data_IF_413651797651
#
_entry.id   IF_413651797651
#
_cell.length_a   1.000
_cell.length_b   1.000
_cell.length_c   1.000
_cell.angle_alpha   90.00
_cell.angle_beta   90.00
_cell.angle_gamma   90.00
#
_symmetry.space_group_name_H-M   'P 1'
#
loop_
_entity.id
_entity.type
_entity.pdbx_description
1 polymer ?
#
# COMPACT_ATOMS: atom_id res chain seq x y z
N UNK A 1 17.20 0.38 -13.93
CA UNK A 1 16.62 -0.28 -12.57
C UNK A 1 16.81 1.55 -12.28
N UNK A 2 15.54 1.95 -12.29
CA UNK A 2 15.52 3.27 -11.31
C UNK A 2 15.15 2.71 -10.04
N UNK A 3 15.75 2.83 -9.20
CA UNK A 3 15.98 2.95 -7.94
C UNK A 3 14.69 3.76 -7.07
N UNK A 4 13.68 3.09 -6.71
CA UNK A 4 12.66 3.88 -5.91
C UNK A 4 13.45 4.91 -5.41
N UNK A 5 12.92 6.28 -5.00
CA UNK A 5 13.02 7.67 -4.37
C UNK A 5 13.45 7.06 -2.61
N UNK A 6 13.36 6.17 -1.99
CA UNK A 6 13.42 5.88 -0.58
C UNK A 6 14.37 4.52 -1.33
N UNK A 7 15.42 4.36 -1.15
CA UNK A 7 16.27 3.51 -0.90
C UNK A 7 15.93 2.41 0.28
N UNK A 8 15.57 1.69 0.84
CA UNK A 8 15.01 1.43 2.29
C UNK A 8 15.67 -0.42 2.02
N UNK A 9 16.84 -0.74 2.62
CA UNK A 9 17.08 -1.99 2.93
C UNK A 9 15.86 -3.12 3.96
N UNK A 10 15.24 -4.03 3.14
CA UNK A 10 14.57 -4.73 4.25
C UNK A 10 15.75 -5.79 4.89
N UNK A 11 16.22 -6.20 6.22
CA UNK A 11 16.80 -7.40 6.65
C UNK A 11 15.95 -8.32 7.41
N UNK A 12 16.05 -9.23 7.71
CA UNK A 12 15.79 -10.17 8.44
C UNK A 12 16.55 -10.84 9.95
N UNK A 13 16.02 -10.11 10.55
CA UNK A 13 16.87 -9.96 11.90
C UNK A 13 16.54 -11.44 12.69
N UNK A 14 16.91 -11.42 13.82
CA UNK A 14 16.54 -12.74 14.65
C UNK A 14 16.94 -11.72 15.90
N UNK A 15 15.56 -12.23 16.91
CA UNK A 15 15.23 -11.41 18.19
C UNK A 15 14.61 -12.55 19.02
N UNK A 16 14.61 -12.43 19.93
CA UNK A 16 13.94 -12.73 21.58
C UNK A 16 12.77 -12.21 22.31
N UNK A 17 11.54 -13.09 22.05
CA UNK A 17 10.46 -12.07 22.91
C UNK A 17 11.05 -12.25 24.45
N UNK A 18 10.27 -11.29 24.85
CA UNK A 18 10.49 -10.93 26.67
C UNK A 18 10.49 -12.75 27.62
N UNK A 19 9.98 -13.24 26.77
CA UNK A 19 9.76 -14.86 27.19
C UNK A 19 10.87 -15.35 26.90
N UNK A 20 12.00 -15.10 26.12
CA UNK A 20 13.04 -16.29 25.66
C UNK A 20 12.82 -16.96 24.34
N UNK A 21 11.28 -16.60 23.86
CA UNK A 21 11.24 -17.34 22.67
C UNK A 21 11.99 -16.64 21.44
N UNK A 22 12.71 -17.33 20.55
CA UNK A 22 13.16 -17.00 19.62
C UNK A 22 12.27 -16.54 17.97
N UNK A 23 12.24 -15.00 17.78
CA UNK A 23 11.79 -14.60 17.14
C UNK A 23 11.98 -14.07 15.30
N UNK A 24 11.82 -14.22 14.01
CA UNK A 24 11.87 -13.30 12.96
C UNK A 24 11.31 -12.39 12.96
N UNK A 25 12.25 -11.07 12.54
CA UNK A 25 11.22 -9.98 12.83
C UNK A 25 12.60 -9.04 11.14
N UNK A 26 11.41 -8.66 10.77
CA UNK A 26 11.66 -7.61 9.47
C UNK A 26 12.23 -6.23 9.61
N UNK A 27 14.12 -5.89 9.27
CA UNK A 27 14.31 -4.83 10.06
C UNK A 27 14.28 -3.88 8.38
N UNK A 28 13.62 -3.26 8.62
CA UNK A 28 13.30 -1.60 7.63
C UNK A 28 14.43 -0.59 7.87
N UNK A 29 15.75 -0.80 6.86
CA UNK A 29 16.82 0.54 7.21
C UNK A 29 16.55 1.51 6.25
N UNK A 30 16.43 2.50 6.76
CA UNK A 30 16.12 3.91 5.93
C UNK A 30 17.49 4.83 6.37
N UNK A 31 18.09 5.36 5.69
CA UNK A 31 19.21 5.68 5.52
C UNK A 31 19.28 7.27 4.61
N UNK A 32 19.92 8.28 5.21
CA UNK A 32 19.81 9.94 4.76
C UNK A 32 21.09 10.13 3.62
N UNK A 33 21.69 9.17 3.37
CA UNK A 33 23.08 9.77 2.28
C UNK A 33 22.27 9.77 0.94
N UNK A 34 21.09 9.90 0.81
CA UNK A 34 21.02 10.80 -0.55
C UNK A 34 19.33 11.57 -0.29
N UNK A 35 19.31 11.74 0.91
CA UNK A 35 18.05 12.54 1.21
C UNK A 35 17.79 13.86 0.07
N UNK A 36 18.84 14.45 0.39
CA UNK A 36 18.80 15.95 -0.49
C UNK A 36 18.51 15.43 -2.20
N UNK A 37 19.08 15.21 -2.09
CA UNK A 37 18.75 14.49 -3.53
C UNK A 37 17.11 13.83 -4.04
N UNK A 38 16.82 13.45 -2.94
CA UNK A 38 15.13 12.50 -2.77
C UNK A 38 14.53 13.94 -3.08
N UNK A 39 14.73 14.79 -1.94
CA UNK A 39 13.93 15.84 -1.66
C UNK A 39 13.69 16.71 -3.59
N UNK A 40 14.68 17.07 -3.24
CA UNK A 40 14.79 17.48 -5.24
C UNK A 40 13.56 16.58 -6.51
N UNK A 41 14.40 15.87 -6.49
CA UNK A 41 13.50 14.52 -7.06
C UNK A 41 11.89 14.35 -6.65
N UNK A 42 11.51 14.58 -5.08
CA UNK A 42 9.94 14.50 -4.61
C UNK A 42 9.56 15.79 -5.18
N UNK A 43 9.91 17.05 -4.98
CA UNK A 43 9.62 18.14 -5.32
C UNK A 43 9.49 18.33 -6.76
N UNK A 44 9.97 17.80 -8.15
CA UNK A 44 9.87 17.90 -9.05
C UNK A 44 8.91 16.88 -9.45
N UNK A 45 8.83 15.78 -8.71
CA UNK A 45 7.68 14.71 -9.16
C UNK A 45 5.96 15.20 -8.44
N UNK A 46 6.25 16.39 -7.11
CA UNK A 46 4.93 16.69 -6.53
C UNK A 46 4.41 17.78 -7.66
N UNK A 47 5.19 18.74 -8.59
CA UNK A 47 5.04 19.55 -9.50
C UNK A 47 4.22 18.79 -10.53
N UNK A 48 4.82 17.52 -10.97
CA UNK A 48 4.16 16.93 -12.26
C UNK A 48 3.12 16.11 -11.61
N UNK A 49 2.85 15.70 -10.50
CA UNK A 49 1.31 14.97 -9.90
C UNK A 49 0.29 16.24 -9.85
N UNK A 50 1.05 17.35 -9.65
CA UNK A 50 0.01 18.52 -9.34
C UNK A 50 -0.80 18.92 -11.02
N UNK A 51 0.46 18.73 -11.56
CA UNK A 51 -0.16 19.23 -13.36
C UNK A 51 -1.05 18.63 -13.91
N UNK A 52 -0.82 16.80 -13.22
CA UNK A 52 -1.82 15.61 -13.80
C UNK A 52 -2.90 15.91 -12.63
N UNK A 53 -3.55 16.50 -12.23
CA UNK A 53 -4.14 16.42 -11.47
C UNK A 53 -4.08 14.54 -9.92
N UNK A 54 -2.98 14.25 -10.31
CA UNK A 54 -2.43 12.96 -9.19
C UNK A 54 -2.68 13.81 -7.90
N UNK A 55 -3.36 12.45 -6.88
CA UNK A 55 -2.84 13.15 -4.97
C UNK A 55 -1.67 12.96 -5.31
N UNK A 56 -1.13 14.15 -4.10
CA UNK A 56 0.16 14.56 -4.08
C UNK A 56 0.84 13.58 -2.99
N UNK A 57 1.89 13.75 -3.40
CA UNK A 57 2.93 12.62 -2.25
C UNK A 57 3.21 13.49 -1.10
N UNK A 58 2.90 13.07 0.47
CA UNK A 58 3.76 14.09 1.42
C UNK A 58 5.32 14.08 1.20
N UNK A 59 5.40 15.98 1.30
CA UNK A 59 6.73 15.76 2.06
C UNK A 59 7.03 16.02 3.39
N UNK A 60 7.84 15.04 3.68
CA UNK A 60 8.56 14.85 4.73
C UNK A 60 9.83 15.72 5.43
N UNK A 61 9.35 16.39 6.16
CA UNK A 61 10.41 17.24 6.48
C UNK A 61 11.86 16.98 7.17
N UNK A 62 11.76 15.70 7.20
CA UNK A 62 13.13 14.59 7.42
C UNK A 62 13.27 13.41 7.43
N UNK A 63 13.65 12.78 7.20
CA UNK A 63 13.99 11.43 7.06
C UNK A 63 13.16 10.82 8.82
N UNK A 64 13.12 11.24 10.17
CA UNK A 64 13.43 10.70 11.24
C UNK A 64 11.48 10.85 11.04
N UNK A 65 10.81 11.88 10.43
CA UNK A 65 9.53 12.36 10.36
C UNK A 65 8.74 11.11 9.54
N UNK A 66 9.01 10.49 8.59
CA UNK A 66 9.03 9.33 7.75
C UNK A 66 8.68 8.51 8.41
N UNK A 67 9.87 7.60 9.30
CA UNK A 67 9.97 6.69 9.49
C UNK A 67 9.01 6.82 10.98
N UNK A 68 9.03 7.71 11.66
CA UNK A 68 8.06 8.03 12.90
C UNK A 68 6.58 7.90 12.40
N UNK A 69 6.22 8.44 11.28
CA UNK A 69 4.81 8.54 10.66
C UNK A 69 4.80 6.83 10.06
N UNK A 70 5.30 6.17 9.57
CA UNK A 70 5.42 4.74 8.86
C UNK A 70 4.98 3.85 10.12
N UNK A 71 6.30 4.33 11.20
CA UNK A 71 5.55 3.25 12.86
C UNK A 71 4.09 3.90 13.04
N UNK A 72 3.87 4.90 13.14
CA UNK A 72 2.52 5.17 13.82
C UNK A 72 1.17 4.60 13.12
N UNK A 73 1.22 4.52 11.58
CA UNK A 73 0.42 4.13 10.60
C UNK A 73 0.36 2.63 10.92
N UNK A 74 1.31 1.89 11.17
CA UNK A 74 1.45 1.01 10.86
C UNK A 74 0.67 0.51 12.35
N UNK A 75 0.88 1.25 13.63
CA UNK A 75 0.55 0.91 14.96
C UNK A 75 -0.98 0.95 14.80
N UNK A 76 -1.44 2.22 14.13
CA UNK A 76 -2.69 2.30 13.90
C UNK A 76 -3.95 1.66 13.02
N UNK A 77 -3.43 1.44 12.05
CA UNK A 77 -4.01 -0.28 10.97
C UNK A 77 -3.90 -1.06 11.92
N UNK A 78 -2.66 -1.48 12.64
CA UNK A 78 -2.77 -2.84 13.30
C UNK A 78 -4.15 -3.01 14.41
N UNK A 79 -3.59 -1.35 15.72
CA UNK A 79 -4.89 -1.42 16.28
C UNK A 79 -6.26 -1.60 15.75
N UNK A 80 -6.45 -1.09 14.58
CA UNK A 80 -8.22 -1.27 13.58
C UNK A 80 -8.09 -2.39 13.49
N UNK A 81 -7.41 -3.31 13.31
CA UNK A 81 -7.78 -5.00 12.61
C UNK A 81 -7.54 -5.01 11.52
N UNK A 82 -6.63 -3.53 10.77
CA UNK A 82 -6.22 -4.16 9.24
C UNK A 82 -4.90 -4.58 9.47
N UNK A 83 -5.10 -5.87 8.73
CA UNK A 83 -3.77 -7.26 8.11
C UNK A 83 -2.11 -6.38 7.58
N UNK A 84 -1.94 -5.88 8.61
CA UNK A 84 -0.71 -5.35 9.18
C UNK A 84 0.60 -6.19 9.63
N UNK A 85 2.04 -5.67 9.20
CA UNK A 85 3.20 -6.02 10.11
C UNK A 85 3.15 -5.54 11.06
N UNK A 86 3.09 -5.82 12.49
CA UNK A 86 2.67 -5.53 13.77
C UNK A 86 4.14 -4.56 13.82
N UNK A 87 4.49 -3.23 14.41
CA UNK A 87 5.96 -2.99 14.29
C UNK A 87 6.20 -3.37 15.58
N UNK A 88 7.58 -3.20 16.09
CA UNK A 88 8.18 -4.05 17.63
C UNK A 88 8.56 -2.73 17.78
N UNK A 89 9.61 -1.91 17.26
CA UNK A 89 10.32 -0.87 17.27
C UNK A 89 10.79 -0.16 16.15
N UNK A 90 11.30 1.67 16.62
CA UNK A 90 11.91 2.32 16.01
C UNK A 90 13.39 2.66 16.31
N UNK A 91 14.33 2.30 15.90
CA UNK A 91 15.61 2.60 16.46
C UNK A 91 16.52 3.16 15.55
N UNK A 92 17.28 4.76 16.15
CA UNK A 92 18.15 5.36 15.71
C UNK A 92 19.67 4.10 15.49
N UNK A 93 19.55 3.78 14.11
CA UNK A 93 20.80 3.32 14.23
C UNK A 93 22.80 4.09 14.15
N UNK A 94 22.49 5.25 13.39
CA UNK A 94 23.39 6.38 13.71
C UNK A 94 23.01 7.88 13.26
N UNK A 95 23.58 8.82 12.78
CA UNK A 95 22.94 10.35 12.66
C UNK A 95 21.88 10.46 11.59
N UNK A 96 22.02 9.51 10.90
CA UNK A 96 21.02 9.53 9.54
C UNK A 96 20.71 8.12 9.18
N UNK A 97 20.44 7.19 10.01
CA UNK A 97 19.77 6.06 9.55
C UNK A 97 18.85 5.87 10.49
N UNK A 98 18.14 5.13 10.15
CA UNK A 98 16.87 4.29 11.59
C UNK A 98 16.33 3.22 10.72
N UNK A 99 16.14 2.02 11.81
CA UNK A 99 15.64 0.63 11.61
C UNK A 99 14.17 0.66 12.16
N UNK A 100 13.18 0.37 11.30
CA UNK A 100 12.22 -0.36 11.64
C UNK A 100 12.08 -1.17 11.48
N UNK A 101 11.32 -2.14 12.92
CA UNK A 101 11.01 -3.76 13.14
C UNK A 101 9.95 -3.88 13.43
N UNK A 102 9.47 -4.64 12.68
CA UNK A 102 8.06 -5.14 12.56
C UNK A 102 8.18 -6.94 12.88
N UNK A 103 6.90 -7.04 12.60
CA UNK A 103 6.95 -8.42 12.91
C UNK A 103 7.33 -9.78 11.61
N UNK A 104 7.73 -10.52 11.44
CA UNK A 104 8.46 -11.05 9.90
C UNK A 104 6.52 -11.80 9.65
N UNK A 105 6.52 -11.85 8.63
CA UNK A 105 5.40 -12.40 8.00
C UNK A 105 5.39 -13.53 7.16
N UNK A 106 6.01 -14.79 8.17
CA UNK A 106 6.52 -16.00 7.67
C UNK A 106 5.54 -16.45 5.99
N UNK A 107 6.46 -17.02 5.34
CA UNK A 107 5.73 -17.97 3.99
C UNK A 107 5.12 -16.57 3.40
N UNK A 108 4.88 -15.22 3.50
CA UNK A 108 4.54 -14.10 2.33
C UNK A 108 4.67 -14.13 1.29
N UNK A 109 4.51 -13.95 0.24
CA UNK A 109 4.77 -13.76 -0.88
C UNK A 109 3.66 -12.25 -1.75
N UNK A 110 4.86 -11.70 -1.97
CA UNK A 110 4.33 -10.03 -2.96
C UNK A 110 2.96 -10.52 -3.84
N UNK A 111 1.97 -10.02 -4.07
CA UNK A 111 1.59 -10.14 -4.99
C UNK A 111 1.93 -10.25 -6.44
N UNK A 112 2.48 -9.37 -6.64
CA UNK A 112 3.96 -9.26 -7.59
C UNK A 112 4.29 -10.25 -8.01
N UNK A 113 4.37 -11.40 -7.23
CA UNK A 113 5.24 -12.51 -7.76
C UNK A 113 4.57 -13.73 -7.43
N UNK A 114 2.72 -13.51 -7.52
CA UNK A 114 1.91 -14.43 -7.71
C UNK A 114 1.14 -13.98 -8.69
N UNK A 115 0.95 -15.53 -9.57
CA UNK A 115 0.09 -15.65 -10.91
C UNK A 115 -1.42 -15.34 -10.81
N UNK A 116 -1.40 -16.41 -9.99
CA UNK A 116 -3.69 -15.87 -9.40
C UNK A 116 -4.13 -15.93 -7.77
N UNK A 117 -4.87 -15.47 -7.50
CA UNK A 117 -5.25 -15.77 -6.18
C UNK A 117 -6.61 -16.32 -6.40
N UNK A 118 -7.10 -16.52 -5.17
CA UNK A 118 -8.36 -17.14 -4.89
C UNK A 118 -9.21 -16.14 -5.03
N UNK A 119 -10.49 -16.41 -5.07
CA UNK A 119 -12.13 -15.35 -4.55
C UNK A 119 -11.91 -14.74 -2.91
N UNK A 120 -11.55 -15.86 -2.03
CA UNK A 120 -11.45 -15.61 -0.85
C UNK A 120 -10.33 -14.54 -0.75
N UNK A 121 -9.34 -14.44 -1.05
CA UNK A 121 -8.05 -13.60 -1.01
C UNK A 121 -8.52 -12.10 -1.08
N UNK A 122 -9.20 -11.88 -2.73
CA UNK A 122 -9.93 -10.82 -3.09
C UNK A 122 -10.97 -10.72 -2.14
N UNK A 123 -12.17 -11.02 -1.43
CA UNK A 123 -12.88 -10.63 -0.61
C UNK A 123 -12.32 -9.69 0.52
N UNK A 124 -11.04 -10.73 1.29
CA UNK A 124 -10.64 -10.25 2.23
C UNK A 124 -9.68 -8.66 2.20
N UNK A 125 -8.93 -8.70 1.11
CA UNK A 125 -7.99 -7.65 0.82
C UNK A 125 -9.31 -6.39 0.38
N UNK A 126 -10.57 -6.58 -0.14
CA UNK A 126 -11.44 -5.90 0.04
C UNK A 126 -11.93 -5.12 1.19
N UNK A 127 -12.27 -6.63 2.22
CA UNK A 127 -12.74 -5.91 3.38
C UNK A 127 -11.45 -5.47 4.47
N UNK A 128 -10.62 -5.68 4.03
CA UNK A 128 -9.18 -5.06 4.43
C UNK A 128 -9.32 -3.27 4.20
N UNK A 129 -9.32 -3.50 3.25
CA UNK A 129 -9.64 -1.50 2.24
C UNK A 129 -11.17 -1.11 2.80
N UNK A 130 -11.89 -1.63 3.20
CA UNK A 130 -13.16 -1.62 3.85
C UNK A 130 -13.02 -0.60 4.99
N UNK A 131 -12.59 -1.48 5.67
CA UNK A 131 -12.08 -1.05 7.17
C UNK A 131 -10.83 -0.11 7.16
N UNK A 132 -10.26 0.22 6.41
CA UNK A 132 -9.61 1.47 6.35
C UNK A 132 -10.69 2.88 5.60
N UNK A 133 -11.16 2.57 4.80
CA UNK A 133 -12.14 3.58 4.48
C UNK A 133 -13.00 4.15 5.93
N UNK A 134 -13.70 3.22 6.41
CA UNK A 134 -14.22 2.96 7.48
C UNK A 134 -13.36 3.72 8.71
N UNK A 135 -12.68 4.37 9.00
CA UNK A 135 -11.72 4.60 9.41
C UNK A 135 -11.16 6.27 8.44
N UNK A 136 -11.24 6.37 8.14
CA UNK A 136 -11.35 7.23 6.86
C UNK A 136 -9.64 7.71 6.60
N UNK A 137 -9.09 6.27 6.82
CA UNK A 137 -7.78 5.59 6.33
C UNK A 137 -7.18 5.53 4.85
N UNK A 138 -6.54 6.54 4.17
CA UNK A 138 -6.34 5.87 2.48
C UNK A 138 -4.63 5.15 2.35
N UNK A 139 -4.24 4.09 2.18
CA UNK A 139 -2.97 3.77 2.26
C UNK A 139 -2.12 4.79 0.90
N UNK A 140 -2.60 5.23 0.38
CA UNK A 140 -1.64 6.06 -0.84
C UNK A 140 -0.67 5.44 -1.71
N UNK A 141 -0.44 4.16 -1.43
CA UNK A 141 0.17 3.55 -2.63
C UNK A 141 0.15 2.21 -2.38
N UNK A 142 -1.18 1.75 -2.85
CA UNK A 142 -2.04 0.71 -3.47
C UNK A 142 -1.37 -0.19 -4.42
N UNK A 143 -0.34 -1.31 -4.30
CA UNK A 143 -0.32 -1.74 -5.73
C UNK A 143 0.62 -3.37 -5.21
N UNK A 144 0.93 -3.89 -6.40
CA UNK A 144 1.23 -5.25 -6.39
C UNK A 144 1.99 -5.67 -5.68
N UNK A 145 3.02 -5.00 -5.12
CA UNK A 145 4.29 -4.99 -4.22
C UNK A 145 4.14 -4.62 -2.75
N UNK A 146 2.55 -4.09 -2.26
CA UNK A 146 2.77 -3.63 -1.08
C UNK A 146 1.52 -4.33 -0.71
N UNK A 147 0.83 -5.67 -1.43
CA UNK A 147 0.03 -6.65 -1.07
C UNK A 147 0.62 -7.74 -0.83
N UNK A 148 0.29 -8.46 0.07
CA UNK A 148 1.03 -9.67 0.09
C UNK A 148 -0.25 -11.11 0.60
N UNK A 149 0.43 -11.77 -0.25
CA UNK A 149 -0.52 -13.15 0.09
C UNK A 149 0.03 -13.96 0.96
N UNK A 150 -0.30 -14.34 2.28
CA UNK A 150 -0.26 -15.13 3.27
C UNK A 150 -0.50 -16.41 3.15
N UNK A 151 -0.13 -17.45 4.17
CA UNK A 151 -0.54 -18.83 3.81
C UNK A 151 -2.48 -19.20 4.32
N UNK A 152 -2.87 -19.57 3.82
CA UNK A 152 -4.33 -19.69 3.68
C UNK A 152 -5.15 -18.65 3.11
N UNK A 153 -4.26 -18.22 2.45
CA UNK A 153 -5.02 -17.19 1.16
C UNK A 153 -5.11 -15.70 2.17
N UNK A 154 -4.49 -15.65 3.12
CA UNK A 154 -5.12 -14.09 4.25
C UNK A 154 -4.11 -13.21 3.11
N UNK A 155 -4.61 -12.25 3.34
CA UNK A 155 -3.87 -10.83 2.83
C UNK A 155 -3.19 -10.16 3.94
N UNK A 156 -1.98 -9.41 3.79
CA UNK A 156 -1.61 -8.08 4.40
C UNK A 156 -1.27 -7.56 3.64
N UNK A 157 -1.18 -5.79 4.16
CA UNK A 157 -0.67 -4.70 3.62
C UNK A 157 0.90 -4.21 4.16
N UNK A 158 1.80 -3.98 3.50
CA UNK A 158 2.67 -3.59 3.76
C UNK A 158 3.19 -2.10 3.64
N UNK A 159 4.91 -1.08 3.80
CA UNK A 159 4.84 -0.45 3.08
C UNK A 159 3.85 1.19 3.40
N UNK A 160 3.30 1.64 5.00
CA UNK A 160 2.27 2.44 5.21
C UNK A 160 3.41 3.86 5.53
N UNK A 161 3.71 4.04 4.88
CA UNK A 161 5.12 5.04 4.84
C UNK A 161 4.40 6.54 4.24
N UNK A 162 3.28 6.07 2.99
CA UNK A 162 2.40 7.16 2.39
C UNK A 162 0.69 7.52 2.80
N UNK A 163 0.95 6.34 3.84
CA UNK A 163 -0.88 5.71 4.53
C UNK A 163 -0.93 7.28 5.06
N UNK A 164 -2.27 7.54 5.29
CA UNK A 164 -2.92 9.07 6.19
C UNK A 164 -4.05 8.48 6.43
N UNK A 165 -4.44 8.99 7.91
CA UNK A 165 -5.67 8.61 9.25
C UNK A 165 -6.52 9.64 9.01
N UNK A 166 -6.30 10.98 7.66
CA UNK A 166 -6.79 11.86 7.41
C UNK A 166 -7.17 11.96 5.99
N UNK A 167 -8.14 10.72 5.18
CA UNK A 167 -7.50 10.91 3.84
C UNK A 167 -8.64 11.75 2.88
N UNK A 168 -9.93 11.25 3.55
CA UNK A 168 -11.22 12.32 2.73
C UNK A 168 -11.53 11.58 1.13
N UNK A 169 -12.69 11.75 0.46
CA UNK A 169 -13.59 10.81 0.00
C UNK A 169 -12.42 10.85 -1.51
N UNK A 170 -11.65 11.23 -1.95
CA UNK A 170 -10.41 11.25 -3.08
C UNK A 170 -9.65 10.31 -2.75
N UNK A 171 -8.69 10.43 -1.51
CA UNK A 171 -7.78 9.42 -1.74
C UNK A 171 -8.49 7.97 -1.61
N UNK A 172 -9.26 7.72 -0.54
CA UNK A 172 -10.14 6.74 -0.26
C UNK A 172 -10.70 6.00 -1.76
N UNK A 173 -11.39 7.01 -3.02
CA UNK A 173 -11.83 6.54 -3.81
C UNK A 173 -10.33 6.26 -4.72
N UNK A 174 -9.40 6.83 -4.67
CA UNK A 174 -8.36 6.27 -5.22
C UNK A 174 -7.73 4.93 -4.91
N UNK A 175 -7.59 4.65 -3.68
CA UNK A 175 -7.04 3.59 -3.28
C UNK A 175 -7.77 1.96 -3.65
N UNK A 176 -9.10 2.36 -3.96
CA UNK A 176 -10.26 1.62 -4.25
C UNK A 176 -9.69 1.48 -5.68
N UNK A 177 -9.84 2.28 -6.68
CA UNK A 177 -9.38 2.27 -8.09
C UNK A 177 -8.33 1.80 -8.09
N UNK A 178 -7.14 1.30 -7.56
CA UNK A 178 -5.50 0.99 -7.82
C UNK A 178 -5.95 -0.74 -7.22
N UNK A 179 -6.67 -0.34 -5.85
CA UNK A 179 -7.14 -2.27 -5.57
C UNK A 179 -7.99 -2.75 -6.20
N UNK A 180 -8.60 -2.35 -7.26
CA UNK A 180 -9.21 -2.76 -8.19
C UNK A 180 -8.79 -3.51 -9.09
N UNK A 181 -7.71 -2.51 -9.91
CA UNK A 181 -6.64 -3.21 -10.61
C UNK A 181 -5.67 -4.10 -10.18
N UNK A 182 -5.49 -3.83 -9.05
CA UNK A 182 -4.62 -5.03 -8.82
C UNK A 182 -5.33 -6.16 -8.19
N UNK A 183 -6.29 -6.48 -8.09
CA UNK A 183 -7.00 -7.92 -7.89
C UNK A 183 -7.34 -8.17 -9.28
N UNK A 184 -7.61 -7.67 -10.03
CA UNK A 184 -8.25 -7.94 -11.51
C UNK A 184 -7.19 -8.46 -12.45
N UNK A 185 -5.98 -8.09 -12.15
CA UNK A 185 -4.68 -9.18 -12.63
C UNK A 185 -5.08 -10.29 -12.11
N UNK A 186 -4.63 -10.55 -10.97
CA UNK A 186 -4.69 -11.79 -10.84
C UNK A 186 -5.85 -12.60 -10.23
N UNK A 187 -7.20 -12.13 -11.08
CA UNK A 187 -8.14 -12.87 -10.51
C UNK A 187 -9.69 -12.34 -11.58
N UNK A 188 -10.31 -13.36 -12.20
CA UNK A 188 -10.94 -12.86 -12.85
C UNK A 188 -12.00 -11.65 -12.88
N UNK A 189 -12.00 -10.63 -13.58
CA UNK A 189 -12.36 -9.05 -13.46
C UNK A 189 -13.83 -8.60 -13.00
N UNK A 190 -15.01 -9.49 -13.55
CA UNK A 190 -16.43 -9.68 -13.00
C UNK A 190 -16.65 -10.01 -11.72
N UNK A 191 -15.74 -11.12 -11.36
CA UNK A 191 -15.81 -11.55 -10.04
C UNK A 191 -15.24 -10.72 -8.92
N UNK A 192 -14.31 -9.85 -9.41
CA UNK A 192 -13.88 -9.01 -8.94
C UNK A 192 -14.54 -7.70 -9.01
N UNK A 193 -15.28 -7.59 -9.03
CA UNK A 193 -15.95 -6.12 -9.51
C UNK A 193 -17.91 -6.72 -8.81
N UNK A 194 -17.77 -7.64 -8.84
CA UNK A 194 -19.31 -8.27 -7.97
C UNK A 194 -18.77 -8.60 -6.66
N UNK A 195 -17.79 -8.53 -6.09
CA UNK A 195 -17.27 -9.03 -5.08
C UNK A 195 -17.01 -7.76 -4.53
N UNK A 196 -16.72 -6.50 -5.17
CA UNK A 196 -16.67 -5.03 -4.64
C UNK A 196 -17.53 -4.64 -4.57
N UNK A 197 -18.61 -4.38 -5.08
CA UNK A 197 -20.20 -4.08 -5.55
C UNK A 197 -20.90 -4.41 -3.79
N UNK A 198 -20.58 -6.08 -3.38
CA UNK A 198 -21.04 -6.74 -2.41
C UNK A 198 -20.46 -5.94 -1.37
N UNK A 199 -18.85 -5.64 -0.98
CA UNK A 199 -18.11 -5.67 0.01
C UNK A 199 -18.31 -4.01 0.67
N UNK A 200 -17.96 -3.42 -1.35
CA UNK A 200 -17.77 -1.49 -0.34
C UNK A 200 -19.08 -1.35 -0.53
N UNK A 201 -19.56 -1.19 -1.71
CA UNK A 201 -21.33 -0.38 -2.60
C UNK A 201 -20.95 -0.06 -3.67
N UNK A 202 -22.34 0.42 -4.11
CA UNK A 202 -22.66 0.89 -5.20
C UNK A 202 -21.75 2.50 -4.94
N UNK A 203 -21.76 3.42 -4.32
CA UNK A 203 -21.58 4.70 -3.85
C UNK A 203 -20.26 4.66 -3.80
N UNK A 204 -19.41 4.17 -3.19
CA UNK A 204 -17.74 3.72 -2.84
C UNK A 204 -17.38 3.52 -4.50
N UNK A 205 -18.14 2.75 -4.96
CA UNK A 205 -17.39 1.96 -6.58
C UNK A 205 -17.89 3.22 -7.47
N UNK A 206 -18.78 4.08 -7.55
CA UNK A 206 -19.17 5.60 -8.60
C UNK A 206 -17.94 6.31 -8.42
N UNK A 207 -17.32 6.59 -6.79
CA UNK A 207 -16.22 7.35 -6.86
C UNK A 207 -14.90 6.86 -7.67
N UNK A 208 -15.16 5.53 -7.21
CA UNK A 208 -13.84 5.15 -7.53
C UNK A 208 -13.51 5.21 -9.22
N UNK A 209 -14.48 4.64 -9.90
CA UNK A 209 -14.93 4.93 -11.78
C UNK A 209 -13.91 5.68 -11.88
N UNK A 210 -14.13 7.11 -11.75
CA UNK A 210 -13.53 8.35 -11.89
C UNK A 210 -12.09 8.28 -12.15
N UNK A 211 -11.09 7.33 -11.51
CA UNK A 211 -10.31 6.78 -11.50
C UNK A 211 -9.16 5.67 -11.89
N UNK A 212 -10.29 4.71 -12.44
CA UNK A 212 -10.13 3.96 -13.37
C UNK A 212 -9.65 4.45 -15.14
N UNK A 213 -8.59 4.86 -15.10
CA UNK A 213 -7.99 5.30 -16.16
C UNK A 213 -6.30 5.00 -15.68
N UNK A 214 -5.75 4.58 -16.68
CA UNK A 214 -4.67 4.11 -16.61
C UNK A 214 -3.49 4.94 -16.53
N UNK A 215 -3.46 6.56 -16.68
CA UNK A 215 -2.78 7.30 -16.51
C UNK A 215 -2.87 7.70 -14.86
N UNK A 216 -3.66 7.55 -14.67
CA UNK A 216 -4.35 8.04 -12.88
C UNK A 216 -4.28 6.39 -11.78
N UNK A 217 -3.71 5.82 -12.12
CA UNK A 217 -3.34 4.42 -11.58
C UNK A 217 -1.96 4.56 -10.75
N UNK A 218 -1.98 3.98 -9.83
CA UNK A 218 0.07 4.11 -9.24
C UNK A 218 0.82 3.70 -10.71
N UNK A 219 1.87 4.63 -10.23
CA UNK A 219 2.65 4.68 -11.12
C UNK A 219 3.41 3.39 -12.10
N UNK A 220 3.97 2.48 -10.81
CA UNK A 220 4.21 1.58 -10.95
C UNK A 220 3.08 0.54 -11.47
N UNK A 221 1.93 0.52 -11.09
CA UNK A 221 0.80 -0.10 -11.92
C UNK A 221 0.93 -0.30 -13.39
N UNK A 222 1.40 1.27 -13.89
CA UNK A 222 1.11 1.56 -15.25
C UNK A 222 1.89 0.91 -15.61
N UNK A 223 3.41 0.74 -15.47
CA UNK A 223 4.36 -0.48 -16.02
C UNK A 223 3.74 -1.79 -16.76
N UNK A 224 3.02 -2.29 -15.49
CA UNK A 224 2.56 -3.84 -16.09
C UNK A 224 1.18 -3.64 -16.03
N UNK A 225 -0.06 -2.91 -16.12
CA UNK A 225 -1.36 -3.18 -16.64
C UNK A 225 -1.32 -2.62 -17.85
N UNK A 226 -2.38 -3.62 -19.00
CA UNK A 226 -2.79 -3.28 -20.17
C UNK A 226 -3.74 -1.61 -20.07
N UNK A 227 -4.11 -1.16 -20.74
CA UNK A 227 -4.69 0.22 -20.95
C UNK A 227 -6.02 -0.20 -20.77
N UNK A 228 -6.61 -1.50 -21.20
CA UNK A 228 -7.63 -1.81 -21.63
C UNK A 228 -8.33 -2.17 -20.00
N UNK A 229 -7.70 -2.79 -19.22
CA UNK A 229 -8.08 -3.36 -17.71
C UNK A 229 -8.78 -2.42 -17.54
N UNK A 230 -8.37 -1.05 -16.66
CA UNK A 230 -9.20 -0.05 -16.17
C UNK A 230 -10.41 0.61 -16.63
N UNK A 231 -10.36 0.23 -18.42
CA UNK A 231 -11.25 0.36 -18.90
C UNK A 231 -12.78 -0.45 -18.69
N UNK A 232 -12.24 -2.11 -18.94
CA UNK A 232 -13.24 -3.34 -18.66
C UNK A 232 -13.67 -2.93 -17.60
N UNK A 233 -12.80 -2.97 -16.54
CA UNK A 233 -13.23 -2.86 -14.77
C UNK A 233 -14.52 -1.10 -14.99
N UNK A 234 -13.97 -0.34 -15.71
CA UNK A 234 -14.81 0.44 -15.58
C UNK A 234 -16.57 0.09 -16.11
N UNK A 235 -16.50 -0.87 -16.90
CA UNK A 235 -17.67 -0.56 -17.49
C UNK A 235 -18.35 -2.15 -16.80
N UNK A 236 -18.08 -2.76 -15.98
CA UNK A 236 -18.65 -3.38 -15.08
C UNK A 236 -19.03 -3.36 -13.47
N UNK A 237 -18.57 -2.11 -13.07
CA UNK A 237 -19.10 -1.27 -12.01
C UNK A 237 -19.68 0.03 -12.59
N UNK A 238 -20.95 0.09 -11.10
CA UNK A 238 -21.64 1.45 -11.35
C UNK A 238 -22.12 2.71 -12.36
N UNK A 239 -22.26 2.94 -12.93
CA UNK A 239 -22.65 4.51 -13.70
C UNK A 239 -23.13 5.40 -12.93
N UNK A 240 -22.41 6.70 -12.51
CA UNK A 240 -23.16 7.84 -12.08
C UNK A 240 -24.02 8.54 -12.39
#
# INVERSE_FOLDING_TARGET
DAAGVHASTPMVVIGYDPDGTRRRYLAKIVSGQNWQVNVAVELLQYLQNWRQRRLGRVLWPSLRALVEHEHYMLLFLADAGVPVPRPRGLYRLERSAYALVTDFMEGARSLRDVGAVSLDFVRQALLALRRMRELDCAHNDVKDSNILLLPGDRVAFVDAAMATSVAGPRRLAHDLADMLVCLARHHEKTAVASAALDIIGEEGLRDARRYLRHHLLNPEMQKYTSVELPRELRRLIPKG
#
